data_IF_640740840387
#
_entry.id   IF_640740840387
#
_cell.length_a   1.000
_cell.length_b   1.000
_cell.length_c   1.000
_cell.angle_alpha   90.00
_cell.angle_beta   90.00
_cell.angle_gamma   90.00
#
_symmetry.space_group_name_H-M   'P 1'
#
loop_
_entity.id
_entity.type
_entity.pdbx_description
1 polymer ?
#
# COMPACT_ATOMS: atom_id res chain seq x y z
N UNK A 1 -8.10 70.30 1.13
CA UNK A 1 -6.98 69.99 0.50
C UNK A 1 -6.50 68.50 1.18
N UNK A 2 -7.17 67.35 0.68
CA UNK A 2 -6.25 66.38 -0.09
C UNK A 2 -5.78 65.63 1.61
N UNK A 3 -6.22 64.37 1.53
CA UNK A 3 -5.42 63.23 1.03
C UNK A 3 -6.13 62.10 0.94
N UNK A 4 -6.56 61.38 0.05
CA UNK A 4 -6.80 59.95 -0.02
C UNK A 4 -5.38 58.91 0.08
N UNK A 5 -5.49 58.02 0.55
CA UNK A 5 -4.53 56.74 0.43
C UNK A 5 -5.20 55.56 1.45
N UNK A 6 -5.83 54.18 0.65
CA UNK A 6 -5.60 52.99 0.32
C UNK A 6 -5.23 51.92 1.70
N UNK A 7 -5.70 50.66 1.27
CA UNK A 7 -5.45 49.24 1.32
C UNK A 7 -5.05 48.87 2.41
N UNK A 8 -6.36 48.17 2.90
CA UNK A 8 -5.85 46.79 3.33
C UNK A 8 -4.55 45.92 3.41
N UNK A 9 -5.17 45.12 4.91
CA UNK A 9 -4.10 43.91 5.44
C UNK A 9 -4.85 43.01 6.46
N UNK A 10 -5.44 41.96 5.91
CA UNK A 10 -4.99 40.47 6.13
C UNK A 10 -5.64 40.10 7.67
N UNK A 11 -6.75 40.46 7.69
CA UNK A 11 -7.87 39.32 8.59
C UNK A 11 -7.22 37.80 8.49
N UNK A 12 -6.01 37.91 9.40
CA UNK A 12 -5.97 35.97 10.17
C UNK A 12 -6.94 35.13 10.23
N UNK A 13 -7.75 34.19 9.64
CA UNK A 13 -8.73 33.32 9.37
C UNK A 13 -7.81 32.19 10.48
N UNK A 14 -7.99 32.41 12.07
CA UNK A 14 -7.87 30.92 12.15
C UNK A 14 -8.15 29.88 11.96
N UNK A 15 -7.64 29.05 11.03
CA UNK A 15 -8.05 27.38 11.19
C UNK A 15 -8.43 26.41 12.11
N UNK A 16 -9.64 26.82 12.55
CA UNK A 16 -10.57 26.19 14.05
C UNK A 16 -10.74 25.13 12.66
N UNK A 17 -10.29 23.62 12.33
CA UNK A 17 -10.96 23.31 11.70
C UNK A 17 -12.29 22.68 12.11
N UNK A 18 -13.49 22.41 11.27
CA UNK A 18 -14.86 21.93 11.39
C UNK A 18 -14.65 20.64 12.46
N UNK A 19 -15.21 20.71 13.59
CA UNK A 19 -15.76 19.08 14.43
C UNK A 19 -16.43 18.14 13.86
N UNK A 20 -16.31 17.30 13.59
CA UNK A 20 -16.89 16.13 13.08
C UNK A 20 -17.91 15.81 13.27
N UNK A 21 -19.21 16.64 14.07
CA UNK A 21 -20.36 16.45 14.40
C UNK A 21 -21.80 17.13 13.25
N UNK A 22 -21.98 16.65 12.27
CA UNK A 22 -23.00 17.33 11.40
C UNK A 22 -23.44 16.97 9.72
N UNK A 23 -22.55 16.07 9.56
CA UNK A 23 -23.05 15.29 7.89
C UNK A 23 -24.14 14.09 8.51
N UNK A 24 -25.14 14.45 7.55
CA UNK A 24 -26.44 13.56 7.26
C UNK A 24 -26.10 12.08 6.72
N UNK A 25 -25.29 11.14 7.91
CA UNK A 25 -25.39 9.69 8.05
C UNK A 25 -26.56 9.01 7.58
N UNK A 26 -26.08 8.38 6.85
CA UNK A 26 -27.22 7.40 6.72
C UNK A 26 -27.41 6.35 7.75
N UNK A 27 -28.52 6.34 8.24
CA UNK A 27 -29.07 5.21 9.17
C UNK A 27 -28.02 4.12 8.90
N UNK A 28 -27.27 3.43 10.01
CA UNK A 28 -26.50 2.63 10.05
C UNK A 28 -27.11 1.07 9.94
N UNK A 29 -28.52 1.51 9.94
CA UNK A 29 -29.09 0.03 9.75
C UNK A 29 -29.38 0.09 8.05
N UNK A 30 -29.31 0.93 7.47
CA UNK A 30 -29.44 1.34 5.78
C UNK A 30 -27.56 0.60 5.22
N UNK A 31 -27.16 1.11 5.69
CA UNK A 31 -26.32 0.24 5.23
C UNK A 31 -25.76 -0.77 5.85
N UNK A 32 -25.95 -1.79 6.62
CA UNK A 32 -26.25 -2.70 6.79
C UNK A 32 -26.73 -3.65 5.80
N UNK A 33 -28.35 -3.52 5.86
CA UNK A 33 -29.02 -4.04 5.04
C UNK A 33 -28.55 -3.84 3.37
N UNK A 34 -28.14 -2.64 3.08
CA UNK A 34 -27.54 -2.73 1.76
C UNK A 34 -26.15 -3.70 1.86
N UNK A 35 -25.60 -3.77 2.80
CA UNK A 35 -24.06 -4.99 2.44
C UNK A 35 -24.54 -6.49 2.60
N UNK A 36 -25.72 -6.48 3.24
CA UNK A 36 -26.16 -8.14 3.57
C UNK A 36 -26.69 -8.32 2.30
N UNK A 37 -27.59 -7.25 1.44
CA UNK A 37 -28.50 -7.90 0.47
C UNK A 37 -27.52 -7.86 -0.89
N UNK A 38 -26.41 -7.78 -1.15
CA UNK A 38 -25.29 -7.45 -2.08
C UNK A 38 -24.35 -8.22 -2.06
N UNK A 39 -23.75 -8.42 -0.85
CA UNK A 39 -22.54 -9.40 -0.42
C UNK A 39 -22.54 -10.36 -0.54
N UNK A 40 -21.31 -11.55 -1.60
CA UNK A 40 -21.47 -12.55 -1.69
C UNK A 40 -20.56 -13.26 -0.90
N UNK A 41 -21.37 -14.28 -0.26
CA UNK A 41 -20.75 -15.01 0.99
C UNK A 41 -19.61 -16.42 0.28
N UNK A 42 -18.73 -16.45 0.62
CA UNK A 42 -17.75 -17.50 0.30
C UNK A 42 -17.47 -18.22 1.25
N UNK A 43 -16.89 -19.84 0.46
CA UNK A 43 -16.71 -20.76 1.42
C UNK A 43 -15.68 -20.30 2.77
N UNK A 44 -14.63 -19.08 2.29
CA UNK A 44 -13.44 -18.67 3.51
C UNK A 44 -14.11 -17.35 4.11
N UNK A 45 -15.31 -17.36 4.39
CA UNK A 45 -16.19 -16.58 5.51
C UNK A 45 -16.33 -15.06 4.51
N UNK A 46 -15.23 -14.67 3.64
CA UNK A 46 -15.15 -13.88 3.26
C UNK A 46 -16.80 -13.15 2.47
N UNK A 47 -17.17 -12.12 2.78
CA UNK A 47 -18.57 -11.39 2.04
C UNK A 47 -17.40 -10.32 1.20
N UNK A 48 -17.56 -10.92 -0.21
CA UNK A 48 -17.16 -10.51 -1.52
C UNK A 48 -18.18 -9.78 -1.73
N UNK A 49 -17.84 -8.28 -2.08
CA UNK A 49 -18.81 -7.59 -3.07
C UNK A 49 -18.52 -7.49 -4.41
N UNK A 50 -19.79 -7.73 -5.17
CA UNK A 50 -19.66 -8.21 -6.88
C UNK A 50 -18.91 -7.40 -7.39
N UNK A 51 -18.34 -6.35 -7.53
CA UNK A 51 -18.02 -4.95 -8.16
C UNK A 51 -17.46 -3.98 -7.92
N UNK A 52 -15.70 -4.38 -7.84
CA UNK A 52 -15.00 -4.14 -7.34
C UNK A 52 -13.83 -3.11 -8.64
N UNK A 53 -13.66 -2.01 -8.38
CA UNK A 53 -12.64 -1.18 -9.20
C UNK A 53 -11.66 -1.73 -9.26
N UNK A 54 -11.37 -0.98 -11.07
CA UNK A 54 -9.61 -1.46 -11.34
C UNK A 54 -8.29 -1.83 -9.96
N UNK A 55 -8.79 -1.03 -9.13
CA UNK A 55 -7.74 -0.66 -8.15
C UNK A 55 -7.85 -1.86 -7.24
N UNK A 56 -8.92 -2.53 -7.28
CA UNK A 56 -9.18 -3.86 -6.33
C UNK A 56 -10.23 -3.61 -5.32
N UNK A 57 -10.36 -2.63 -4.96
CA UNK A 57 -11.66 -1.97 -3.58
C UNK A 57 -12.81 -1.40 -4.46
N UNK A 58 -13.68 -2.04 -3.84
CA UNK A 58 -15.37 -2.34 -3.68
C UNK A 58 -15.78 -0.58 -3.63
N UNK A 59 -16.57 -0.18 -4.30
CA UNK A 59 -16.88 0.67 -3.32
C UNK A 59 -18.23 1.05 -3.35
N UNK A 60 -19.23 1.56 -2.34
CA UNK A 60 -20.44 1.46 -2.60
C UNK A 60 -21.15 3.39 -2.23
N UNK A 61 -22.47 3.88 -2.48
CA UNK A 61 -22.66 5.24 -2.17
C UNK A 61 -24.32 4.96 -1.37
N UNK A 62 -24.08 5.53 -0.50
CA UNK A 62 -25.49 5.84 0.58
C UNK A 62 -25.82 6.85 0.93
N UNK A 63 -26.89 7.59 0.26
CA UNK A 63 -27.11 9.31 0.83
C UNK A 63 -26.36 9.87 0.12
N UNK A 64 -25.94 9.75 -1.20
CA UNK A 64 -24.86 10.69 -1.78
C UNK A 64 -23.71 10.49 -1.43
N UNK A 65 -23.18 9.85 -0.05
CA UNK A 65 -21.66 10.21 0.12
C UNK A 65 -21.50 8.25 -0.17
N UNK A 66 -20.18 8.20 -1.08
CA UNK A 66 -19.12 7.40 -1.88
C UNK A 66 -18.09 7.24 -0.80
N UNK A 67 -18.00 5.91 -0.27
CA UNK A 67 -16.58 5.34 0.31
C UNK A 67 -16.67 3.81 -0.10
N UNK A 68 -15.09 3.45 0.47
CA UNK A 68 -15.01 1.89 0.10
C UNK A 68 -15.55 1.11 1.18
N UNK A 69 -16.79 0.03 0.88
CA UNK A 69 -17.28 -1.13 1.39
C UNK A 69 -16.69 -1.35 2.42
N UNK A 70 -15.62 -1.88 2.77
CA UNK A 70 -14.92 -2.58 3.94
C UNK A 70 -15.24 -1.48 4.70
N UNK A 71 -14.64 -0.12 4.44
CA UNK A 71 -14.77 1.25 5.41
C UNK A 71 -16.50 1.29 6.08
N UNK A 72 -17.03 1.21 5.40
CA UNK A 72 -18.40 1.47 5.27
C UNK A 72 -19.43 0.09 6.33
N UNK A 73 -18.55 -1.18 5.79
CA UNK A 73 -19.17 -2.19 7.05
C UNK A 73 -18.18 -2.08 8.03
N UNK A 74 -17.10 -1.70 8.55
CA UNK A 74 -16.16 -1.69 9.73
C UNK A 74 -17.02 -0.33 10.43
N UNK A 75 -17.48 0.83 9.75
CA UNK A 75 -18.37 1.73 10.91
C UNK A 75 -19.78 1.34 11.54
N UNK A 76 -20.63 0.50 10.41
CA UNK A 76 -21.72 -0.01 10.71
C UNK A 76 -21.76 -1.64 11.91
N UNK A 77 -20.80 -1.95 11.58
CA UNK A 77 -20.74 -3.44 12.72
C UNK A 77 -20.11 -2.77 13.47
N UNK A 78 -18.92 -2.09 13.40
CA UNK A 78 -17.66 -2.40 15.08
C UNK A 78 -17.47 -0.77 15.09
N UNK A 79 -17.40 0.10 14.42
CA UNK A 79 -17.20 1.20 14.97
C UNK A 79 -16.88 2.32 14.12
N UNK A 80 -16.68 3.89 14.76
CA UNK A 80 -15.58 5.08 14.50
C UNK A 80 -14.33 4.30 13.90
N UNK A 81 -14.27 5.15 12.40
CA UNK A 81 -12.55 5.17 12.11
C UNK A 81 -12.02 6.43 12.74
N UNK A 82 -11.03 6.42 13.64
CA UNK A 82 -9.98 7.44 14.10
C UNK A 82 -9.35 7.99 12.95
N UNK A 83 -9.44 9.48 12.98
CA UNK A 83 -8.17 10.12 12.27
C UNK A 83 -6.79 9.72 12.35
N UNK A 84 -6.90 9.06 11.06
CA UNK A 84 -5.07 8.69 10.76
C UNK A 84 -4.67 7.13 10.82
N UNK A 85 -6.06 5.94 11.24
CA UNK A 85 -6.01 4.93 11.27
C UNK A 85 -6.70 4.54 9.98
N UNK A 86 -6.63 3.21 9.39
CA UNK A 86 -7.21 2.63 8.08
C UNK A 86 -8.06 1.58 8.64
N UNK A 87 -8.82 1.04 7.94
CA UNK A 87 -9.51 -0.21 7.78
C UNK A 87 -8.24 -1.32 7.08
N UNK A 88 -8.13 -2.09 7.78
CA UNK A 88 -7.33 -3.30 6.73
C UNK A 88 -7.90 -4.75 6.88
N UNK A 89 -8.04 -5.78 6.14
CA UNK A 89 -7.96 -7.43 5.98
C UNK A 89 -7.08 -8.14 6.51
N UNK A 90 -7.65 -9.02 7.48
CA UNK A 90 -6.87 -9.85 7.93
C UNK A 90 -6.61 -11.21 6.35
N UNK A 91 -7.74 -11.60 5.80
CA UNK A 91 -8.01 -12.08 4.84
C UNK A 91 -6.96 -11.99 3.50
N UNK A 92 -6.71 -10.65 3.33
CA UNK A 92 -5.87 -10.21 1.98
C UNK A 92 -6.20 -9.91 0.56
N UNK A 93 -8.07 -10.25 1.24
CA UNK A 93 -8.93 -10.03 0.01
C UNK A 93 -9.81 -8.25 -0.06
N UNK A 94 -9.55 -7.59 -0.99
CA UNK A 94 -9.67 -6.31 -0.90
C UNK A 94 -10.79 -6.19 -1.53
N UNK A 95 -11.78 -7.19 -1.86
CA UNK A 95 -13.54 -7.31 -1.84
C UNK A 95 -14.25 -7.70 -0.72
N UNK A 96 -13.38 -8.04 0.84
CA UNK A 96 -14.35 -8.61 1.29
C UNK A 96 -14.50 -7.45 2.14
N UNK A 97 -15.76 -7.59 2.72
CA UNK A 97 -16.60 -6.52 3.70
C UNK A 97 -16.58 -6.71 5.05
N UNK A 98 -16.77 -8.48 5.50
CA UNK A 98 -16.64 -8.94 6.39
C UNK A 98 -16.19 -8.76 7.85
N UNK A 99 -17.26 -7.45 8.77
CA UNK A 99 -16.61 -6.81 10.08
C UNK A 99 -15.43 -7.94 10.65
N UNK A 100 -15.51 -9.29 10.71
CA UNK A 100 -14.57 -9.76 11.49
C UNK A 100 -13.39 -10.29 11.08
N UNK A 101 -13.44 -10.21 9.44
CA UNK A 101 -12.37 -9.83 8.76
C UNK A 101 -11.28 -8.59 8.75
N UNK A 102 -11.72 -7.58 9.48
CA UNK A 102 -11.60 -6.30 9.52
C UNK A 102 -11.01 -5.44 10.75
N UNK A 103 -9.44 -4.59 10.85
CA UNK A 103 -9.12 -4.41 11.54
C UNK A 103 -8.86 -2.72 12.02
N UNK A 104 -8.08 -1.83 12.63
CA UNK A 104 -7.54 -1.10 12.70
C UNK A 104 -6.65 -0.71 12.59
N UNK A 105 -6.05 -0.65 11.50
CA UNK A 105 -3.93 -0.20 11.21
C UNK A 105 -3.58 1.58 11.07
N UNK A 106 -2.27 1.97 11.59
CA UNK A 106 -2.25 3.03 10.86
C UNK A 106 -1.42 2.47 9.41
N UNK A 107 -1.05 3.53 8.92
CA UNK A 107 -0.50 3.58 7.23
C UNK A 107 1.04 2.67 7.56
N UNK A 108 1.72 2.98 8.84
CA UNK A 108 2.65 2.46 9.02
C UNK A 108 2.58 0.71 9.40
N UNK A 109 1.65 0.41 9.90
CA UNK A 109 0.93 -0.67 10.19
C UNK A 109 1.12 -1.75 8.72
N UNK A 110 0.19 -1.33 7.91
CA UNK A 110 0.16 -1.59 6.63
C UNK A 110 1.04 -1.66 5.84
N UNK A 111 1.94 -0.52 5.38
CA UNK A 111 3.64 -0.75 5.20
C UNK A 111 4.05 -1.74 6.07
N UNK A 112 3.91 -2.02 7.03
CA UNK A 112 5.09 -3.12 7.76
C UNK A 112 4.32 -4.57 7.22
N UNK A 113 2.87 -4.71 7.14
CA UNK A 113 2.66 -5.96 6.59
C UNK A 113 2.90 -6.23 5.62
N UNK A 114 2.59 -5.22 4.53
CA UNK A 114 3.48 -5.50 3.35
C UNK A 114 4.53 -5.47 2.90
N UNK A 115 5.19 -5.22 3.66
CA UNK A 115 6.78 -5.26 3.71
C UNK A 115 6.99 -7.10 4.43
N UNK A 116 6.60 -7.11 5.35
CA UNK A 116 6.41 -8.60 5.96
C UNK A 116 6.22 -9.87 4.83
N UNK A 117 5.08 -9.17 4.67
CA UNK A 117 4.64 -10.02 3.63
C UNK A 117 4.93 -10.05 1.95
N UNK A 118 5.88 -9.46 1.64
CA UNK A 118 6.70 -9.29 0.66
C UNK A 118 5.77 -8.72 -0.77
N UNK A 119 4.57 -8.00 -0.44
CA UNK A 119 4.20 -7.68 -1.49
C UNK A 119 3.87 -6.17 -2.09
N UNK A 120 4.64 -5.86 -1.33
CA UNK A 120 5.57 -4.55 -1.87
C UNK A 120 6.28 -4.46 -3.62
N UNK A 121 5.80 -3.11 -4.51
CA UNK A 121 6.71 -3.60 -5.19
C UNK A 121 7.54 -3.14 -5.60
N UNK A 122 8.58 -3.78 -4.97
CA UNK A 122 10.03 -3.29 -4.57
C UNK A 122 10.67 -4.77 -5.25
N UNK A 123 10.83 -5.25 -6.40
CA UNK A 123 11.41 -6.55 -6.77
C UNK A 123 10.36 -7.14 -7.56
N UNK A 124 11.27 -7.21 -8.98
CA UNK A 124 10.62 -7.92 -9.73
C UNK A 124 8.96 -7.71 -11.13
N UNK A 125 8.01 -7.10 -10.38
CA UNK A 125 7.00 -6.93 -11.12
C UNK A 125 6.59 -5.11 -11.67
N UNK A 126 8.14 -4.95 -12.13
CA UNK A 126 8.31 -4.07 -13.22
C UNK A 126 8.68 -4.07 -14.51
N UNK A 127 7.56 -4.13 -15.79
CA UNK A 127 7.72 -5.04 -16.72
C UNK A 127 9.39 -4.31 -17.63
N UNK A 128 10.36 -3.84 -16.83
CA UNK A 128 11.41 -3.23 -17.15
C UNK A 128 12.86 -4.22 -16.49
N UNK A 129 12.91 -4.97 -15.23
CA UNK A 129 14.22 -5.56 -14.51
C UNK A 129 14.54 -6.39 -15.76
N UNK A 130 15.48 -5.95 -16.49
CA UNK A 130 16.26 -6.73 -17.19
C UNK A 130 17.03 -8.17 -16.56
N UNK A 131 17.56 -8.00 -15.44
CA UNK A 131 18.18 -9.39 -14.35
C UNK A 131 17.50 -9.83 -13.19
N UNK A 132 17.24 -10.68 -12.76
CA UNK A 132 17.30 -11.70 -11.69
C UNK A 132 17.95 -10.99 -10.38
N UNK A 133 17.50 -10.71 -9.47
CA UNK A 133 18.90 -11.19 -7.85
C UNK A 133 19.57 -11.91 -7.85
N UNK A 134 19.58 -13.05 -8.44
CA UNK A 134 20.05 -14.26 -8.81
C UNK A 134 21.13 -14.31 -9.74
N UNK A 135 20.61 -13.27 -10.92
CA UNK A 135 21.76 -12.99 -11.80
C UNK A 135 22.83 -11.91 -10.95
N UNK A 136 22.12 -10.72 -10.50
CA UNK A 136 22.70 -9.51 -10.35
C UNK A 136 23.96 -10.35 -8.30
N UNK A 137 23.80 -11.70 -8.03
CA UNK A 137 24.29 -12.23 -6.93
C UNK A 137 25.82 -12.80 -7.63
N UNK A 138 25.14 -13.71 -8.64
CA UNK A 138 26.11 -14.09 -9.28
C UNK A 138 27.25 -13.55 -10.52
N UNK A 139 26.67 -12.13 -10.71
CA UNK A 139 27.72 -11.47 -11.73
C UNK A 139 28.02 -10.55 -10.22
N UNK A 140 28.06 -10.24 -8.88
CA UNK A 140 29.08 -10.04 -8.34
C UNK A 140 30.22 -10.93 -7.70
N UNK A 141 29.59 -11.83 -7.56
CA UNK A 141 30.72 -13.04 -7.30
C UNK A 141 31.69 -13.60 -8.73
N UNK A 142 31.32 -13.78 -9.66
CA UNK A 142 32.03 -13.24 -11.21
C UNK A 142 32.88 -12.40 -11.01
N UNK A 143 32.36 -10.97 -10.51
CA UNK A 143 33.18 -9.83 -10.66
C UNK A 143 34.33 -9.76 -9.84
N UNK A 144 34.01 -10.40 -8.47
CA UNK A 144 35.40 -10.47 -7.24
C UNK A 144 35.62 -11.50 -7.50
N UNK A 145 35.91 -12.47 -8.30
CA UNK A 145 36.47 -13.60 -9.09
C UNK A 145 38.02 -12.98 -9.62
N UNK A 146 37.49 -11.57 -10.47
CA UNK A 146 38.56 -11.10 -11.71
C UNK A 146 38.56 -11.30 -13.04
N UNK A 147 36.99 -11.21 -12.42
CA UNK A 147 36.07 -11.61 -14.49
C UNK A 147 36.30 -10.58 -15.03
N UNK A 148 36.07 -9.92 -16.29
CA UNK A 148 36.10 -8.23 -16.73
C UNK A 148 34.77 -8.08 -16.91
N UNK A 149 34.24 -6.95 -16.62
CA UNK A 149 32.94 -6.44 -16.84
C UNK A 149 32.42 -6.20 -18.38
N UNK A 150 33.26 -6.23 -19.33
CA UNK A 150 32.86 -6.40 -20.77
C UNK A 150 33.05 -8.01 -20.74
N UNK A 151 33.07 -9.10 -20.09
CA UNK A 151 32.81 -10.56 -20.23
C UNK A 151 31.86 -10.75 -19.68
N UNK A 152 31.20 -10.66 -18.15
CA UNK A 152 29.85 -10.14 -17.42
C UNK A 152 28.71 -9.32 -18.69
N UNK A 153 29.09 -8.64 -18.85
CA UNK A 153 28.20 -7.62 -20.13
C UNK A 153 27.54 -8.67 -21.04
N UNK A 154 28.38 -9.59 -21.59
CA UNK A 154 28.22 -10.20 -22.90
C UNK A 154 27.74 -11.84 -22.04
N UNK A 155 28.15 -11.86 -21.24
CA UNK A 155 27.73 -12.94 -20.58
C UNK A 155 26.07 -12.99 -19.86
N UNK A 156 25.60 -11.97 -19.17
CA UNK A 156 24.38 -11.67 -18.66
C UNK A 156 23.38 -11.16 -19.45
N UNK A 157 23.89 -10.86 -20.95
CA UNK A 157 23.58 -9.94 -21.69
C UNK A 157 22.74 -8.51 -21.54
N UNK A 158 23.68 -7.90 -20.93
CA UNK A 158 23.41 -6.31 -20.46
C UNK A 158 24.40 -5.66 -21.12
N UNK A 159 24.35 -3.87 -21.00
CA UNK A 159 24.83 -2.87 -21.37
C UNK A 159 26.34 -3.14 -20.36
N UNK A 160 27.74 -2.82 -20.80
CA UNK A 160 28.47 -2.61 -20.02
C UNK A 160 28.56 -1.73 -18.48
N UNK A 161 28.11 -0.04 -19.06
CA UNK A 161 27.97 0.56 -18.03
C UNK A 161 26.64 0.25 -17.03
N UNK A 162 25.82 -0.65 -17.36
CA UNK A 162 25.25 -1.72 -16.34
C UNK A 162 25.62 -2.36 -15.46
N UNK A 163 26.32 -3.05 -15.73
CA UNK A 163 27.32 -4.19 -15.14
C UNK A 163 27.79 -3.00 -14.04
N UNK A 164 28.68 -2.42 -14.64
CA UNK A 164 29.91 -1.24 -13.84
C UNK A 164 29.07 -0.61 -12.56
N UNK A 165 27.64 -0.19 -13.04
CA UNK A 165 26.67 0.44 -12.03
C UNK A 165 26.33 -0.39 -11.15
N UNK A 166 26.33 -2.25 -10.96
CA UNK A 166 25.76 -3.11 -9.88
C UNK A 166 26.81 -3.52 -9.51
N UNK A 167 28.16 -3.64 -9.96
CA UNK A 167 29.38 -3.65 -9.31
C UNK A 167 30.34 -2.63 -8.36
N UNK A 168 29.83 -1.67 -8.60
CA UNK A 168 30.35 -0.51 -8.51
C UNK A 168 29.50 0.41 -6.96
N UNK A 169 28.45 0.13 -7.04
CA UNK A 169 27.12 0.31 -5.92
C UNK A 169 26.92 1.55 -5.98
N UNK A 170 26.28 2.34 -7.26
CA UNK A 170 25.40 3.23 -7.48
C UNK A 170 24.59 2.74 -8.13
N UNK A 171 22.91 2.47 -7.71
CA UNK A 171 21.74 1.68 -7.82
C UNK A 171 21.65 0.35 -7.93
N UNK A 172 21.99 -0.51 -6.94
CA UNK A 172 20.79 -1.04 -6.26
C UNK A 172 20.91 -1.02 -5.15
N UNK A 173 19.60 -0.30 -4.77
CA UNK A 173 18.84 0.49 -3.02
C UNK A 173 18.36 -1.14 -2.63
N UNK A 174 19.59 -2.02 -2.80
CA UNK A 174 19.54 -2.95 -1.24
C UNK A 174 19.22 -2.56 0.28
N UNK A 175 17.85 -2.97 0.64
CA UNK A 175 17.69 -2.23 1.92
C UNK A 175 17.94 -3.66 2.71
N UNK A 176 19.83 -3.61 3.29
CA UNK A 176 20.02 -3.84 4.27
C UNK A 176 20.42 -5.41 4.31
N UNK A 177 21.39 -5.27 4.29
CA UNK A 177 21.99 -7.30 4.51
C UNK A 177 22.37 -7.15 6.17
N UNK A 178 22.19 -8.44 6.66
CA UNK A 178 22.47 -8.57 7.97
C UNK A 178 21.32 -8.67 9.14
N UNK A 179 20.78 -10.15 9.48
CA UNK A 179 20.61 -10.46 10.77
C UNK A 179 20.80 -12.15 10.55
N UNK A 180 21.79 -12.68 10.63
CA UNK A 180 22.03 -13.89 11.45
C UNK A 180 21.60 -14.60 12.25
N UNK A 181 20.71 -15.54 12.09
CA UNK A 181 20.27 -16.60 13.40
C UNK A 181 20.00 -17.90 12.37
N UNK A 182 20.57 -19.12 12.02
CA UNK A 182 21.04 -19.91 12.82
C UNK A 182 19.64 -21.16 12.85
N UNK A 183 20.42 -21.91 12.09
CA UNK A 183 19.46 -23.54 11.94
C UNK A 183 20.13 -24.28 11.43
N UNK A 184 21.16 -24.97 11.65
CA UNK A 184 21.80 -26.64 11.01
C UNK A 184 20.80 -27.69 11.14
N UNK A 185 20.46 -28.39 10.11
CA UNK A 185 20.51 -29.55 10.74
C UNK A 185 21.50 -30.72 9.99
N UNK A 186 22.03 -31.28 11.32
CA UNK A 186 23.54 -32.48 11.46
C UNK A 186 23.00 -33.57 10.67
N UNK A 187 23.88 -34.31 10.49
CA UNK A 187 23.82 -35.36 10.05
C UNK A 187 23.48 -36.18 8.53
#
# INVERSE_FOLDING_TARGET
MTNSVFMNTLNRRSNTAPNQAAVDHPSWDLVRTRIEANAIRSESGCWNWPNASPDGYAKLTISGVRDRVHRWAFRAYVGPIEDGLHVLHHCDNKRCCNPTHLFLGTHADNMKDMADKGIGARGLNNSCGKLTDEQVVQMRAKYKRGFPISWLADEFGVHRNYVHQIVRNKSVKNGRSARYHAGQPAS
#
